data_IF_973151370469
#
_entry.id   IF_973151370469
#
_cell.length_a   1.000
_cell.length_b   1.000
_cell.length_c   1.000
_cell.angle_alpha   90.00
_cell.angle_beta   90.00
_cell.angle_gamma   90.00
#
_symmetry.space_group_name_H-M   'P 1'
#
loop_
_entity.id
_entity.type
_entity.pdbx_description
1 polymer ?
#
# COMPACT_ATOMS: atom_id res chain seq x y z
N UNK A 1 -12.60 -15.10 -27.03
CA UNK A 1 -12.58 -14.65 -26.03
C UNK A 1 -11.39 -14.15 -25.40
N UNK A 2 -10.50 -13.58 -25.29
CA UNK A 2 -9.53 -13.08 -24.54
C UNK A 2 -9.82 -13.13 -23.11
N UNK A 3 -9.24 -13.93 -22.39
CA UNK A 3 -9.46 -13.80 -20.67
C UNK A 3 -8.76 -12.88 -20.30
N UNK A 4 -9.46 -11.34 -19.52
CA UNK A 4 -9.16 -10.55 -19.14
C UNK A 4 -8.52 -10.60 -17.82
N UNK A 5 -6.98 -11.36 -17.89
CA UNK A 5 -6.07 -11.16 -16.57
C UNK A 5 -6.15 -9.91 -16.36
N UNK A 6 -6.26 -9.29 -14.61
CA UNK A 6 -6.39 -8.29 -14.55
C UNK A 6 -5.04 -8.30 -13.15
N UNK A 7 -3.32 -7.73 -13.65
CA UNK A 7 -2.49 -8.02 -12.62
C UNK A 7 -2.34 -6.53 -11.83
N UNK A 8 -2.86 -6.54 -10.88
CA UNK A 8 -2.71 -4.98 -10.01
C UNK A 8 -1.63 -5.31 -9.62
N UNK A 9 -0.70 -6.03 -9.02
CA UNK A 9 0.84 -6.01 -8.63
C UNK A 9 1.64 -6.55 -9.46
N UNK A 10 1.93 -5.85 -10.42
CA UNK A 10 2.96 -5.45 -11.44
C UNK A 10 4.60 -6.19 -10.49
N UNK A 11 5.04 -7.50 -10.83
CA UNK A 11 6.23 -7.49 -10.07
C UNK A 11 7.13 -6.70 -11.10
N UNK A 12 7.70 -7.39 -12.30
CA UNK A 12 8.63 -6.52 -13.38
C UNK A 12 8.63 -4.74 -12.59
N UNK A 13 7.32 -4.44 -13.07
CA UNK A 13 7.56 -2.51 -12.69
C UNK A 13 8.46 -2.31 -10.79
N UNK A 14 7.88 -3.46 -10.18
CA UNK A 14 8.08 -3.19 -8.79
C UNK A 14 9.18 -3.35 -8.71
N UNK A 15 10.19 -4.49 -9.11
CA UNK A 15 11.58 -4.61 -8.87
C UNK A 15 12.53 -3.62 -10.15
N UNK A 16 11.75 -2.92 -11.22
CA UNK A 16 12.50 -1.64 -11.76
C UNK A 16 12.66 -0.60 -11.22
N UNK A 17 11.19 -0.25 -10.47
CA UNK A 17 10.87 0.85 -9.73
C UNK A 17 11.81 1.16 -8.18
N UNK A 18 12.24 -0.21 -7.67
CA UNK A 18 12.91 -0.11 -5.96
C UNK A 18 12.30 0.54 -5.27
N UNK A 19 11.20 -0.33 -4.41
CA UNK A 19 10.45 0.83 -3.29
C UNK A 19 11.45 0.01 -1.90
N UNK A 20 11.85 1.45 -1.44
CA UNK A 20 13.14 1.57 -0.85
C UNK A 20 12.54 2.34 0.79
N UNK A 21 11.39 2.67 0.92
CA UNK A 21 10.97 3.12 2.10
C UNK A 21 9.51 3.34 2.07
N UNK A 22 8.75 3.64 2.77
CA UNK A 22 7.60 4.33 3.24
C UNK A 22 7.51 5.92 3.92
N UNK A 23 6.82 7.02 3.81
CA UNK A 23 6.39 8.09 4.68
C UNK A 23 5.23 8.19 4.71
N UNK A 24 4.73 8.57 5.95
CA UNK A 24 3.37 9.52 6.05
C UNK A 24 3.47 10.87 6.30
N UNK A 25 2.24 11.67 5.44
CA UNK A 25 2.14 12.79 5.31
C UNK A 25 0.84 13.25 5.96
N UNK A 26 0.41 13.83 7.16
CA UNK A 26 -0.59 14.15 8.12
C UNK A 26 -0.25 15.98 8.28
N UNK A 27 -1.46 16.26 8.74
CA UNK A 27 -1.67 17.41 9.03
C UNK A 27 -2.93 17.64 9.49
N UNK A 28 -3.43 18.68 10.19
CA UNK A 28 -4.37 18.91 10.64
C UNK A 28 -5.36 19.21 10.06
N UNK A 29 -5.61 19.71 8.77
CA UNK A 29 -6.70 20.21 7.91
C UNK A 29 -6.24 19.45 6.76
N UNK A 30 -5.54 18.60 6.34
CA UNK A 30 -5.38 18.09 4.99
C UNK A 30 -5.93 16.54 4.80
N UNK A 31 -6.43 15.89 4.24
CA UNK A 31 -6.12 14.31 3.83
C UNK A 31 -4.99 13.24 3.88
N UNK A 32 -4.40 12.58 4.96
CA UNK A 32 -3.49 12.27 5.46
C UNK A 32 -3.28 11.03 3.83
N UNK A 33 -1.86 10.98 3.94
CA UNK A 33 -0.99 9.95 2.93
C UNK A 33 -0.08 9.05 3.21
N UNK A 34 -0.19 8.33 2.94
CA UNK A 34 0.86 7.27 2.38
C UNK A 34 2.04 7.19 1.58
N UNK A 35 2.83 7.47 1.44
CA UNK A 35 4.43 7.75 0.42
C UNK A 35 4.92 6.83 0.42
N UNK A 36 4.48 5.96 -0.76
CA UNK A 36 5.60 4.97 -1.13
C UNK A 36 6.87 5.65 -2.35
N UNK A 37 8.09 5.51 -1.04
CA UNK A 37 9.40 6.05 -1.53
C UNK A 37 10.13 4.80 -2.29
N UNK A 38 10.14 4.95 -3.58
CA UNK A 38 10.83 4.45 -5.06
C UNK A 38 11.63 5.42 -5.23
N UNK A 39 13.16 4.10 -5.61
CA UNK A 39 14.27 4.87 -6.49
C UNK A 39 14.30 5.19 -7.83
N UNK A 40 13.87 4.24 -8.60
CA UNK A 40 13.47 4.84 -9.81
C UNK A 40 11.86 5.41 -10.41
N UNK A 41 12.11 6.54 -10.82
CA UNK A 41 10.93 7.42 -11.03
C UNK A 41 9.95 6.57 -11.93
N UNK A 42 10.42 6.19 -13.44
CA UNK A 42 9.46 6.12 -14.33
C UNK A 42 8.36 4.60 -14.15
N UNK A 43 9.42 3.78 -13.60
CA UNK A 43 8.73 2.29 -13.38
C UNK A 43 7.36 2.65 -12.00
N UNK A 44 7.90 3.17 -11.42
CA UNK A 44 7.38 4.16 -10.09
C UNK A 44 5.76 4.58 -10.90
N UNK A 45 6.18 5.51 -11.60
CA UNK A 45 4.92 6.39 -11.97
C UNK A 45 3.87 5.29 -12.95
N UNK A 46 4.92 4.45 -13.66
CA UNK A 46 3.76 3.73 -14.11
C UNK A 46 2.86 2.54 -13.15
N UNK A 47 2.98 1.97 -12.23
CA UNK A 47 3.06 1.34 -11.38
C UNK A 47 1.16 1.91 -11.34
N UNK A 48 1.72 3.23 -10.80
CA UNK A 48 0.32 4.41 -9.87
C UNK A 48 -0.97 4.43 -11.46
N UNK A 49 -0.12 4.81 -12.43
CA UNK A 49 -0.91 5.26 -13.57
C UNK A 49 -1.84 3.65 -14.10
N UNK A 50 -1.01 2.56 -13.83
CA UNK A 50 -1.80 1.23 -14.08
C UNK A 50 -3.31 1.01 -13.19
N UNK A 51 -2.77 1.86 -11.59
CA UNK A 51 -3.97 1.47 -10.84
C UNK A 51 -5.00 3.09 -10.82
N UNK A 52 -4.49 3.61 -11.64
CA UNK A 52 -5.67 4.90 -12.25
C UNK A 52 -6.33 4.44 -13.12
N UNK A 53 -5.40 3.95 -14.18
CA UNK A 53 -6.11 3.22 -15.21
C UNK A 53 -7.41 1.95 -15.03
N UNK A 54 -7.01 1.72 -14.17
CA UNK A 54 -7.39 0.41 -13.94
C UNK A 54 -9.19 0.78 -12.78
N UNK A 55 -8.90 1.49 -11.52
CA UNK A 55 -9.78 2.07 -10.50
C UNK A 55 -10.25 3.04 -11.19
N UNK A 56 -9.60 4.11 -11.47
CA UNK A 56 -9.55 5.44 -11.20
C UNK A 56 -8.67 6.44 -10.57
N UNK A 57 -8.87 7.27 -10.17
CA UNK A 57 -8.24 8.26 -9.31
C UNK A 57 -8.83 7.77 -8.38
N UNK A 58 -9.84 6.81 -7.75
CA UNK A 58 -10.81 6.96 -6.52
C UNK A 58 -11.01 5.40 -6.35
N UNK A 59 -10.12 4.63 -5.61
CA UNK A 59 -10.31 3.55 -5.62
C UNK A 59 -11.93 3.24 -4.56
N UNK A 60 -12.66 2.97 -5.64
CA UNK A 60 -14.25 3.15 -4.69
C UNK A 60 -14.44 1.47 -4.70
N UNK A 61 -14.27 0.63 -5.23
CA UNK A 61 -14.70 -0.58 -5.14
C UNK A 61 -13.34 -0.98 -3.95
N UNK A 62 -12.63 -1.10 -3.34
CA UNK A 62 -11.14 -1.02 -2.73
C UNK A 62 -10.44 -2.05 -3.16
N UNK A 63 -10.13 -1.95 -4.76
CA UNK A 63 -9.57 -3.21 -5.52
C UNK A 63 -8.27 -3.55 -4.88
N UNK A 64 -7.22 -2.49 -4.35
CA UNK A 64 -5.98 -2.30 -3.39
C UNK A 64 -6.01 -2.28 -2.08
N UNK A 65 -6.13 -3.48 -1.50
CA UNK A 65 -5.61 -3.69 0.32
C UNK A 65 -4.13 -3.61 0.43
N UNK A 66 -4.24 -2.36 1.35
CA UNK A 66 -3.30 -1.77 2.50
C UNK A 66 -3.74 -2.20 3.65
N UNK A 67 -2.70 -2.57 4.58
CA UNK A 67 -2.65 -2.89 5.87
C UNK A 67 -1.01 -2.32 6.20
N UNK A 68 -1.61 -1.70 7.63
CA UNK A 68 -0.26 -1.25 8.37
C UNK A 68 0.02 -3.05 9.59
N UNK A 69 0.57 -3.39 9.43
CA UNK A 69 0.52 -4.35 10.31
C UNK A 69 1.51 -4.21 12.16
N UNK A 70 1.35 -3.64 12.94
CA UNK A 70 2.31 -3.56 13.92
C UNK A 70 2.43 -4.98 14.95
N UNK A 71 3.47 -4.67 15.76
CA UNK A 71 3.81 -6.25 16.07
C UNK A 71 5.23 -6.86 16.26
N UNK A 72 5.41 -7.39 17.38
CA UNK A 72 7.06 -8.19 17.30
C UNK A 72 7.31 -9.19 15.69
N UNK A 73 7.90 -9.17 14.89
CA UNK A 73 8.06 -9.99 14.14
C UNK A 73 9.60 -10.92 14.43
N UNK A 74 9.53 -12.61 14.70
CA UNK A 74 11.12 -12.64 15.10
C UNK A 74 12.56 -12.48 14.12
N UNK A 75 13.24 -12.42 14.66
CA UNK A 75 14.67 -12.30 13.79
C UNK A 75 14.61 -10.56 13.31
N UNK A 76 13.08 -9.71 12.95
CA UNK A 76 13.14 -8.59 12.48
C UNK A 76 13.10 -7.39 13.65
N UNK A 77 13.60 -6.21 13.25
CA UNK A 77 13.35 -5.08 14.02
C UNK A 77 12.12 -4.57 14.56
N UNK A 78 12.15 -3.68 15.37
CA UNK A 78 10.60 -3.17 15.87
C UNK A 78 10.20 -2.41 15.15
N UNK A 79 8.52 -1.92 15.29
CA UNK A 79 8.09 -1.41 13.68
C UNK A 79 7.00 -1.77 13.33
N UNK A 80 6.70 -1.99 12.19
CA UNK A 80 5.61 -2.06 11.81
C UNK A 80 5.28 -2.18 9.99
N UNK A 81 4.92 -3.49 9.48
CA UNK A 81 5.11 -3.55 7.93
C UNK A 81 3.48 -3.40 7.16
N UNK A 82 3.91 -2.84 5.97
CA UNK A 82 3.25 -2.33 5.11
C UNK A 82 3.21 -3.23 4.42
N UNK A 83 1.90 -3.78 3.97
CA UNK A 83 1.58 -5.01 3.07
C UNK A 83 0.54 -4.09 1.76
N UNK A 84 0.64 -4.70 0.76
CA UNK A 84 -0.07 -3.91 -0.03
C UNK A 84 -0.48 -5.86 -1.48
N UNK A 85 -1.81 -5.96 -1.42
CA UNK A 85 -1.96 -6.70 -2.25
C UNK A 85 -3.46 -6.69 -3.05
N UNK A 86 -3.85 -7.35 -4.03
CA UNK A 86 -5.80 -7.43 -4.50
C UNK A 86 -6.25 -7.55 -3.59
N UNK A 87 -7.37 -6.84 -3.46
CA UNK A 87 -8.43 -7.39 -2.43
C UNK A 87 -9.28 -8.29 -2.62
N UNK A 88 -8.81 -9.23 -2.26
CA UNK A 88 -9.12 -10.82 -2.86
C UNK A 88 -10.81 -10.63 -2.84
N UNK A 89 -11.53 -10.25 -1.50
CA UNK A 89 -12.83 -10.45 -1.36
C UNK A 89 -13.87 -9.42 -2.07
N UNK A 90 -13.23 -8.70 -2.78
CA UNK A 90 -13.83 -7.66 -3.73
C UNK A 90 -14.14 -8.45 -4.78
N UNK A 91 -13.15 -9.10 -5.62
CA UNK A 91 -12.78 -9.79 -6.63
C UNK A 91 -14.08 -10.70 -6.64
N UNK A 92 -13.35 -11.76 -5.49
CA UNK A 92 -14.44 -13.20 -5.32
C UNK A 92 -16.12 -12.82 -5.70
N UNK A 93 -16.66 -11.72 -5.06
CA UNK A 93 -17.88 -11.23 -5.32
C UNK A 93 -18.49 -10.49 -6.45
N UNK A 94 -17.33 -10.20 -7.15
CA UNK A 94 -17.86 -9.29 -8.53
C UNK A 94 -17.68 -10.42 -9.66
N UNK A 95 -17.08 -11.37 -10.00
CA UNK A 95 -16.81 -12.42 -10.71
C UNK A 95 -17.79 -13.40 -10.89
N UNK A 96 -18.75 -13.62 -11.87
CA UNK A 96 -19.51 -15.08 -12.28
C UNK A 96 -19.13 -16.04 -12.73
N UNK A 97 -17.86 -15.28 -13.91
CA UNK A 97 -16.88 -16.23 -14.57
C UNK A 97 -15.28 -16.40 -13.68
N UNK A 98 -14.88 -17.55 -13.89
CA UNK A 98 -13.56 -17.79 -13.13
C UNK A 98 -12.34 -16.93 -13.64
N UNK A 99 -12.25 -15.75 -12.59
CA UNK A 99 -11.30 -14.82 -12.80
C UNK A 99 -9.67 -15.02 -12.53
N UNK A 100 -8.89 -15.65 -13.19
CA UNK A 100 -7.57 -15.97 -12.11
C UNK A 100 -7.26 -14.51 -11.81
N UNK A 101 -6.86 -14.60 -10.60
CA UNK A 101 -6.53 -13.28 -9.91
C UNK A 101 -4.72 -13.88 -9.20
N UNK A 102 -3.75 -13.51 -9.90
CA UNK A 102 -2.40 -13.89 -9.69
C UNK A 102 -2.36 -13.04 -8.33
N UNK A 103 -2.27 -13.69 -7.19
CA UNK A 103 -2.15 -12.79 -5.28
C UNK A 103 -0.67 -12.73 -5.23
N UNK A 104 0.24 -11.73 -6.04
CA UNK A 104 1.02 -11.08 -6.27
C UNK A 104 1.02 -9.59 -5.19
N UNK A 105 2.06 -9.75 -4.10
CA UNK A 105 1.53 -9.16 -2.67
C UNK A 105 3.02 -8.36 -2.79
N UNK A 106 2.83 -7.02 -2.45
CA UNK A 106 4.82 -6.54 -1.77
C UNK A 106 4.40 -6.27 0.07
N UNK A 107 5.46 -6.29 0.52
CA UNK A 107 5.55 -5.85 1.95
C UNK A 107 6.61 -5.33 2.31
N UNK A 108 6.50 -4.42 2.89
CA UNK A 108 8.19 -3.50 3.98
C UNK A 108 7.67 -3.66 5.00
N UNK A 109 8.72 -3.76 6.05
CA UNK A 109 9.41 -3.64 7.25
C UNK A 109 9.70 -2.66 7.85
N UNK A 110 9.32 -1.42 8.38
CA UNK A 110 9.35 -0.16 8.62
C UNK A 110 9.92 -0.10 9.90
N UNK A 111 11.53 0.14 10.53
CA UNK A 111 11.83 0.55 11.74
C UNK A 111 11.59 1.27 12.15
N UNK A 112 10.74 1.30 13.54
CA UNK A 112 10.28 2.44 14.56
C UNK A 112 11.52 3.02 15.06
N UNK A 113 12.05 4.28 14.73
CA UNK A 113 12.61 5.16 15.87
C UNK A 113 12.04 5.49 16.79
N UNK A 114 12.38 5.45 18.10
CA UNK A 114 12.23 5.76 19.71
C UNK A 114 11.46 7.16 19.86
N UNK A 115 11.34 8.37 18.51
CA UNK A 115 10.52 8.93 18.62
C UNK A 115 9.33 9.57 17.30
N UNK A 116 9.07 8.15 16.29
CA UNK A 116 8.67 8.40 15.00
C UNK A 116 6.95 8.51 15.36
N UNK A 117 6.67 9.44 15.00
CA UNK A 117 5.30 10.17 15.16
C UNK A 117 4.13 9.67 14.20
N UNK A 118 5.09 9.72 12.79
CA UNK A 118 4.26 9.48 11.61
C UNK A 118 3.11 8.23 11.24
N UNK A 119 3.21 7.16 12.05
CA UNK A 119 1.87 5.98 12.05
C UNK A 119 0.96 6.59 13.37
N UNK A 120 1.26 7.40 14.03
CA UNK A 120 0.06 7.60 14.86
C UNK A 120 -0.48 8.83 14.89
N UNK A 121 0.28 9.99 13.79
CA UNK A 121 -0.13 11.19 13.56
C UNK A 121 -1.64 10.52 12.13
N UNK A 122 -0.66 10.07 11.55
CA UNK A 122 -1.64 9.23 10.41
C UNK A 122 -2.78 8.53 10.41
N UNK A 123 -2.44 8.06 11.55
CA UNK A 123 -3.92 7.09 12.25
C UNK A 123 -5.00 8.10 13.14
N UNK A 124 -4.28 9.17 13.44
CA UNK A 124 -5.33 10.17 13.84
C UNK A 124 -5.96 11.43 13.06
N UNK A 125 -5.20 11.44 12.03
CA UNK A 125 -5.60 12.61 10.93
C UNK A 125 -6.76 11.25 9.84
N UNK A 126 -6.31 10.03 9.97
CA UNK A 126 -7.02 8.98 9.10
C UNK A 126 -8.75 8.43 10.34
N UNK A 127 -8.28 8.48 11.34
CA UNK A 127 -9.54 8.74 12.39
C UNK A 127 -10.73 9.91 12.14
N UNK A 128 -10.18 11.30 11.67
CA UNK A 128 -10.83 12.02 11.51
C UNK A 128 -11.50 12.19 10.05
N UNK A 129 -10.36 12.21 9.12
CA UNK A 129 -10.81 12.51 7.52
C UNK A 129 -11.71 11.26 7.20
N UNK A 130 -11.41 9.69 7.66
CA UNK A 130 -12.19 8.67 7.20
C UNK A 130 -11.79 8.00 5.67
N UNK A 131 -10.28 8.97 4.64
CA UNK A 131 -9.81 8.83 3.55
C UNK A 131 -8.57 8.95 3.81
N UNK A 132 -7.82 8.46 2.54
CA UNK A 132 -6.36 9.01 2.88
C UNK A 132 -5.68 8.74 1.12
N UNK A 133 -4.69 9.08 1.06
CA UNK A 133 -3.87 9.12 -0.48
C UNK A 133 -3.37 8.02 -0.07
N UNK A 134 -2.98 7.54 -1.14
CA UNK A 134 -1.78 6.23 -1.59
C UNK A 134 -1.16 6.67 -3.11
N UNK A 135 0.43 7.70 -3.13
CA UNK A 135 0.97 7.84 -3.90
C UNK A 135 2.17 7.57 -4.21
N UNK A 136 3.11 7.92 -5.38
CA UNK A 136 4.51 7.86 -5.24
C UNK A 136 5.20 8.68 -4.72
N UNK A 137 6.84 8.73 -4.05
CA UNK A 137 7.70 9.49 -3.63
C UNK A 137 8.92 9.40 -4.14
N UNK A 138 9.70 10.75 -4.10
CA UNK A 138 10.90 10.02 -4.43
C UNK A 138 11.90 10.98 -3.52
N UNK A 139 12.94 10.31 -3.83
CA UNK A 139 14.10 10.80 -3.32
C UNK A 139 14.97 11.92 -3.87
N UNK A 140 14.47 13.24 -3.81
CA UNK A 140 15.00 14.51 -4.87
C UNK A 140 15.64 15.41 -4.01
N UNK A 141 16.72 16.46 -4.13
CA UNK A 141 17.02 17.11 -3.36
C UNK A 141 17.36 17.13 -2.22
N UNK A 142 17.88 15.68 -1.62
CA UNK A 142 17.87 15.62 -0.17
C UNK A 142 16.70 15.91 0.77
N UNK A 143 15.66 15.79 0.45
CA UNK A 143 14.12 15.41 0.77
C UNK A 143 13.26 14.44 -0.08
N UNK A 144 12.25 13.67 0.69
CA UNK A 144 11.06 13.29 0.17
C UNK A 144 10.33 14.17 -0.65
N UNK A 145 10.18 14.02 -2.05
CA UNK A 145 9.12 14.69 -2.96
C UNK A 145 7.56 13.76 -3.33
N UNK A 146 6.62 13.48 -2.29
CA UNK A 146 5.05 12.67 -2.56
C UNK A 146 4.62 13.84 -3.98
N UNK A 147 4.32 12.70 -4.97
CA UNK A 147 4.01 13.24 -6.48
C UNK A 147 2.46 12.97 -6.59
N UNK A 148 1.63 14.03 -6.18
CA UNK A 148 0.19 13.74 -5.95
C UNK A 148 -0.75 13.77 -7.21
N UNK A 149 0.00 13.89 -8.26
CA UNK A 149 -0.64 14.03 -9.74
C UNK A 149 -0.59 12.33 -10.22
N UNK A 150 -0.21 11.40 -9.25
CA UNK A 150 -0.93 10.10 -9.68
C UNK A 150 -1.17 9.47 -8.17
N UNK A 151 -1.97 10.40 -7.56
CA UNK A 151 -2.71 9.59 -5.97
C UNK A 151 -3.36 8.89 -6.57
N UNK A 152 -3.35 7.83 -5.56
CA UNK A 152 -4.93 7.24 -5.47
C UNK A 152 -5.63 7.27 -3.95
N UNK A 153 -6.98 7.69 -4.00
CA UNK A 153 -7.50 8.06 -2.84
C UNK A 153 -8.43 6.54 -2.53
N UNK A 154 -7.88 6.72 -0.98
CA UNK A 154 -8.98 5.58 -0.19
C UNK A 154 -9.21 6.21 0.63
N UNK A 155 -10.92 5.21 0.92
CA UNK A 155 -11.29 4.73 2.38
C UNK A 155 -11.27 3.69 2.94
N UNK A 156 -10.24 2.83 2.95
CA UNK A 156 -10.40 1.47 3.57
C UNK A 156 -8.58 1.68 3.79
N UNK A 157 -8.35 1.08 5.13
CA UNK A 157 -7.15 1.03 5.39
C UNK A 157 -6.88 -0.12 6.74
N UNK A 158 -6.38 -1.16 6.21
CA UNK A 158 -6.21 -2.32 7.54
C UNK A 158 -5.25 -2.25 8.74
N UNK A 159 -5.41 -1.46 9.94
CA UNK A 159 -4.68 -1.66 11.11
C UNK A 159 -5.04 -2.97 11.73
N UNK A 160 -3.47 -3.58 11.55
CA UNK A 160 -3.73 -5.17 11.94
C UNK A 160 -2.63 -5.52 13.05
N UNK A 161 -2.44 -6.66 13.53
CA UNK A 161 -1.45 -6.71 14.96
C UNK A 161 -0.85 -8.27 14.24
N UNK A 162 0.51 -8.68 14.56
CA UNK A 162 1.17 -9.57 13.99
C UNK A 162 0.28 -10.85 14.94
N UNK A 163 -0.41 -10.43 16.12
CA UNK A 163 -0.62 -12.03 16.78
C UNK A 163 -2.04 -12.04 16.60
N UNK A 164 -2.88 -11.31 15.42
CA UNK A 164 -4.09 -11.59 15.15
C UNK A 164 -4.14 -12.31 13.78
N UNK A 165 -2.63 -12.72 13.02
CA UNK A 165 -2.05 -13.30 11.89
C UNK A 165 -2.08 -14.96 12.21
N UNK A 166 -3.28 -15.78 11.26
CA UNK A 166 -3.10 -16.94 10.98
C UNK A 166 -2.40 -17.53 10.23
N UNK A 167 -1.94 -18.79 10.03
CA UNK A 167 -1.42 -19.58 8.81
C UNK A 167 -1.97 -18.77 7.49
N UNK A 168 -3.56 -19.17 7.77
CA UNK A 168 -4.30 -19.32 6.19
C UNK A 168 -4.69 -17.26 6.04
N UNK A 169 -4.09 -16.66 7.11
CA UNK A 169 -4.05 -15.08 6.62
C UNK A 169 -3.66 -14.59 5.46
N UNK A 170 -4.49 -13.74 4.73
CA UNK A 170 -4.30 -12.94 3.78
C UNK A 170 -2.23 -12.00 4.07
N UNK A 171 -2.64 -11.50 5.40
CA UNK A 171 -1.29 -10.77 5.54
C UNK A 171 -0.30 -12.11 6.02
N UNK A 172 -0.36 -13.26 6.12
CA UNK A 172 0.71 -14.18 6.13
C UNK A 172 1.80 -14.06 5.78
N UNK A 173 1.79 -13.48 4.28
CA UNK A 173 2.68 -13.38 3.64
C UNK A 173 3.77 -12.26 3.94
N UNK A 174 3.56 -11.76 5.33
CA UNK A 174 4.87 -10.73 5.80
C UNK A 174 5.48 -11.51 6.53
N UNK A 175 5.85 -12.92 6.71
CA UNK A 175 6.86 -13.86 7.53
C UNK A 175 7.28 -14.89 6.84
N UNK A 176 7.79 -14.70 5.75
CA UNK A 176 7.87 -15.09 4.21
C UNK A 176 9.80 -14.48 3.66
#
# INVERSE_FOLDING_TARGET
>A
MLQKSSIIINEELWEQANWIGTAFASSEDEIPAIALVFETKTPAIEIFQQWQADFGKIDVDEKLRISIIEGEIPELADGYTIHITPNLDKFLKQSENEVQIDITNKHQRLVVSENSTGLTDFKTSFAKFKQYHILPAFYIDESIQPIFDFALLKTVINFRNVADISENDIDAAIFK
#
